data_IF_821151356891
#
_entry.id   IF_821151356891
#
_cell.length_a   1.000
_cell.length_b   1.000
_cell.length_c   1.000
_cell.angle_alpha   90.00
_cell.angle_beta   90.00
_cell.angle_gamma   90.00
#
_symmetry.space_group_name_H-M   'P 1'
#
loop_
_entity.id
_entity.type
_entity.pdbx_description
1 polymer ?
#
# COMPACT_ATOMS: atom_id res chain seq x y z
N UNK A 1 4.61 65.52 -7.03
CA UNK A 1 5.10 64.52 -6.69
C UNK A 1 4.27 62.51 -6.25
N UNK A 2 5.04 62.10 -7.24
CA UNK A 2 4.01 61.03 -7.03
C UNK A 2 4.58 59.80 -5.77
N UNK A 3 4.25 59.12 -5.23
CA UNK A 3 4.67 58.37 -4.29
C UNK A 3 4.02 57.01 -5.03
N UNK A 4 5.63 56.32 -5.47
CA UNK A 4 5.60 55.10 -5.59
C UNK A 4 4.95 54.36 -5.11
N UNK A 5 3.81 53.49 -4.20
CA UNK A 5 3.40 52.67 -3.73
C UNK A 5 3.82 51.34 -4.36
N UNK A 6 5.06 50.68 -3.87
CA UNK A 6 5.78 49.53 -4.09
C UNK A 6 4.19 48.80 -3.44
N UNK A 7 3.91 47.87 -3.84
CA UNK A 7 2.61 46.72 -3.45
C UNK A 7 3.44 45.43 -3.50
N UNK A 8 4.03 45.60 -2.02
CA UNK A 8 4.58 43.78 -1.96
C UNK A 8 3.62 43.03 -2.01
N UNK A 9 3.37 42.65 -3.17
CA UNK A 9 2.73 40.72 -3.43
C UNK A 9 3.41 39.87 -2.36
N UNK A 10 3.16 39.63 -0.95
CA UNK A 10 3.50 38.32 -0.30
C UNK A 10 3.08 37.04 -1.48
N UNK A 11 3.44 37.03 -2.01
CA UNK A 11 2.99 35.53 -2.95
C UNK A 11 3.21 34.00 -1.23
N UNK A 12 1.99 33.96 -0.70
CA UNK A 12 1.85 32.78 0.21
C UNK A 12 1.77 31.78 -0.68
N UNK A 13 3.35 31.42 -0.48
CA UNK A 13 3.25 30.16 -1.03
C UNK A 13 2.75 28.97 -0.23
N UNK A 14 1.42 28.48 0.13
CA UNK A 14 0.68 27.68 1.20
C UNK A 14 1.59 25.99 0.56
N UNK A 15 2.90 26.03 0.93
CA UNK A 15 3.39 24.61 1.05
C UNK A 15 1.85 23.66 1.80
N UNK A 16 1.13 23.07 0.93
CA UNK A 16 0.40 21.80 1.45
C UNK A 16 1.31 20.67 1.50
N UNK A 17 1.66 20.45 2.90
CA UNK A 17 2.01 19.24 3.34
C UNK A 17 1.08 17.82 3.10
N UNK A 18 1.33 17.09 2.62
CA UNK A 18 0.04 16.62 1.82
C UNK A 18 -0.35 15.67 3.38
N UNK A 19 -1.38 15.36 3.56
CA UNK A 19 -2.08 15.03 4.69
C UNK A 19 -1.38 13.80 5.04
N UNK A 20 -1.23 12.53 4.40
CA UNK A 20 -0.67 11.31 3.83
C UNK A 20 1.53 11.63 4.85
N UNK A 21 1.75 12.77 4.80
CA UNK A 21 3.19 12.87 5.62
C UNK A 21 2.80 12.76 6.91
N UNK A 22 1.81 13.03 7.50
CA UNK A 22 1.98 13.25 8.79
C UNK A 22 1.12 11.73 9.43
N UNK A 23 0.91 10.78 8.32
CA UNK A 23 -0.47 9.59 8.80
C UNK A 23 0.46 8.16 8.62
N UNK A 24 -0.45 7.25 8.39
CA UNK A 24 -0.31 6.02 8.40
C UNK A 24 0.79 5.91 6.70
N UNK A 25 1.81 4.98 7.01
CA UNK A 25 3.24 4.28 6.18
C UNK A 25 3.43 2.61 6.40
N UNK A 26 3.35 2.35 4.98
CA UNK A 26 4.34 1.02 4.77
C UNK A 26 5.90 0.86 5.17
N UNK A 27 5.96 0.57 6.03
CA UNK A 27 7.69 -0.01 6.73
C UNK A 27 7.78 -0.93 5.82
N UNK A 28 7.08 -2.15 5.76
CA UNK A 28 7.62 -3.37 5.18
C UNK A 28 6.18 -3.82 4.54
N UNK A 29 6.47 -4.03 3.11
CA UNK A 29 5.47 -4.85 2.20
C UNK A 29 6.45 -5.16 1.39
N UNK A 30 5.81 -6.72 1.33
CA UNK A 30 6.20 -8.11 0.77
C UNK A 30 5.09 -9.04 0.20
N UNK A 31 5.25 -9.47 -1.45
CA UNK A 31 4.62 -10.82 -1.43
C UNK A 31 5.48 -11.80 -1.31
N UNK A 32 4.35 -13.07 -0.35
CA UNK A 32 4.97 -14.27 0.63
C UNK A 32 4.31 -15.34 0.25
N UNK A 33 5.22 -16.37 0.05
CA UNK A 33 4.30 -17.87 -0.21
C UNK A 33 3.86 -17.96 1.78
N UNK A 34 4.36 -17.63 2.60
CA UNK A 34 3.87 -18.14 4.27
C UNK A 34 4.00 -17.17 5.09
N UNK A 35 3.61 -16.79 6.31
CA UNK A 35 3.48 -16.26 7.38
C UNK A 35 3.28 -16.99 8.09
N UNK A 36 4.72 -16.54 8.87
CA UNK A 36 4.97 -17.79 10.01
C UNK A 36 5.93 -16.86 10.84
N UNK A 37 5.00 -16.61 12.72
CA UNK A 37 5.54 -15.82 13.37
C UNK A 37 4.87 -14.81 13.20
N UNK A 38 3.98 -14.28 12.27
CA UNK A 38 4.02 -12.74 12.23
C UNK A 38 4.38 -12.39 11.54
N UNK A 39 5.12 -13.09 10.37
CA UNK A 39 6.30 -12.43 9.16
C UNK A 39 6.14 -13.14 8.18
N UNK A 40 6.65 -12.30 7.07
CA UNK A 40 6.77 -13.24 5.67
C UNK A 40 7.64 -14.23 5.73
N UNK A 41 8.05 -15.22 4.80
CA UNK A 41 9.09 -16.54 5.38
C UNK A 41 9.92 -15.64 4.16
N UNK A 42 9.79 -15.10 2.74
CA UNK A 42 10.03 -15.06 1.93
C UNK A 42 9.63 -13.71 1.09
N UNK A 43 10.04 -13.61 0.23
CA UNK A 43 9.61 -12.13 -0.78
C UNK A 43 10.30 -12.44 -1.94
N UNK A 44 9.15 -12.93 -2.91
CA UNK A 44 8.57 -13.45 -4.58
C UNK A 44 8.35 -11.78 -5.42
N UNK A 45 8.63 -12.47 -6.24
CA UNK A 45 9.00 -11.37 -8.01
C UNK A 45 8.24 -12.28 -8.89
N UNK A 46 9.11 -13.49 -8.69
CA UNK A 46 8.14 -14.25 -10.06
C UNK A 46 8.21 -15.83 -9.19
N UNK A 47 6.64 -16.14 -9.50
CA UNK A 47 6.49 -17.61 -8.91
C UNK A 47 5.29 -18.33 -9.98
N UNK A 48 5.49 -19.72 -9.94
CA UNK A 48 5.02 -20.46 -10.68
C UNK A 48 3.32 -20.44 -10.85
N UNK A 49 2.45 -20.35 -11.12
CA UNK A 49 0.97 -20.06 -11.23
C UNK A 49 0.54 -21.52 -10.28
N UNK A 50 1.61 -22.62 -10.41
CA UNK A 50 1.23 -23.36 -9.77
C UNK A 50 1.15 -23.32 -8.00
N UNK A 51 1.56 -22.38 -7.61
CA UNK A 51 1.90 -21.84 -5.98
C UNK A 51 0.59 -21.74 -5.32
N UNK A 52 -0.75 -21.98 -5.98
CA UNK A 52 -1.90 -21.85 -5.06
C UNK A 52 -2.24 -21.40 -3.78
N UNK A 53 -1.63 -20.53 -3.57
CA UNK A 53 -2.04 -19.52 -2.88
C UNK A 53 -0.57 -18.47 -2.23
N UNK A 54 -0.58 -17.14 -1.91
CA UNK A 54 0.11 -16.04 -1.74
C UNK A 54 -0.41 -15.25 -0.80
N UNK A 55 0.67 -14.15 -0.33
CA UNK A 55 0.09 -13.57 0.86
C UNK A 55 0.78 -11.91 0.61
N UNK A 56 0.27 -10.96 0.91
CA UNK A 56 0.31 -10.02 0.80
C UNK A 56 0.45 -9.26 2.57
N UNK A 57 2.06 -9.34 2.86
CA UNK A 57 2.39 -8.53 4.29
C UNK A 57 2.56 -7.15 4.07
N UNK A 58 2.00 -6.50 5.21
CA UNK A 58 2.18 -5.08 5.09
C UNK A 58 2.86 -5.05 6.91
N UNK A 59 3.62 -4.35 7.06
CA UNK A 59 3.76 -3.57 8.28
C UNK A 59 3.77 -1.86 8.56
N UNK A 60 2.34 -1.39 9.23
CA UNK A 60 2.34 -0.46 8.65
C UNK A 60 2.86 0.44 9.83
N UNK A 61 2.95 1.71 10.37
CA UNK A 61 3.56 2.68 11.32
C UNK A 61 3.26 4.16 10.84
N UNK A 62 2.85 5.13 11.94
CA UNK A 62 2.07 6.01 12.40
C UNK A 62 0.90 6.40 12.26
N UNK A 63 0.01 4.98 12.60
CA UNK A 63 -1.01 5.15 13.16
C UNK A 63 -1.62 5.90 14.36
N UNK A 64 -1.88 7.47 14.27
CA UNK A 64 -2.51 7.76 15.59
C UNK A 64 -3.57 7.27 16.54
N UNK A 65 -4.45 7.06 15.74
CA UNK A 65 -5.74 6.32 15.83
C UNK A 65 -6.37 5.08 14.66
N UNK A 66 -7.16 4.09 15.69
CA UNK A 66 -6.86 2.91 15.31
C UNK A 66 -8.03 3.11 13.90
N UNK A 67 -7.42 2.39 12.85
CA UNK A 67 -7.39 2.93 11.33
C UNK A 67 -7.92 1.84 10.52
N UNK A 68 -8.14 1.94 9.27
CA UNK A 68 -8.08 0.38 8.49
C UNK A 68 -6.64 0.92 6.81
N UNK A 69 -6.55 -0.03 6.60
CA UNK A 69 -5.64 -0.73 5.05
C UNK A 69 -6.57 -1.36 4.49
N UNK A 70 -7.07 -1.04 2.95
CA UNK A 70 -6.86 -1.95 2.17
C UNK A 70 -6.12 -2.64 1.34
N UNK A 71 -6.06 -4.10 0.70
CA UNK A 71 -5.04 -4.72 -0.33
C UNK A 71 -5.98 -5.13 -0.99
N UNK A 72 -5.46 -4.70 -2.26
CA UNK A 72 -6.35 -4.38 -4.00
C UNK A 72 -5.40 -5.39 -4.45
N UNK A 73 -5.86 -6.93 -5.13
CA UNK A 73 -5.18 -7.49 -5.65
C UNK A 73 -5.72 -7.28 -7.37
N UNK A 74 -4.63 -7.54 -8.03
CA UNK A 74 -4.71 -7.27 -9.28
C UNK A 74 -4.18 -7.79 -9.96
N UNK A 75 -4.23 -8.37 -11.12
CA UNK A 75 -3.96 -9.42 -12.45
C UNK A 75 -4.57 -8.41 -13.47
N UNK A 76 -3.01 -8.15 -14.02
CA UNK A 76 -3.39 -6.82 -15.37
C UNK A 76 -3.96 -5.87 -14.43
N UNK A 77 -5.33 -5.26 -15.35
CA UNK A 77 -6.02 -4.38 -15.41
C UNK A 77 -7.49 -4.74 -14.21
N UNK A 78 -7.43 -5.88 -13.61
CA UNK A 78 -8.93 -6.35 -13.27
C UNK A 78 -8.34 -6.55 -11.79
N UNK A 79 -9.41 -6.16 -11.07
CA UNK A 79 -9.25 -6.34 -9.44
C UNK A 79 -10.12 -7.46 -9.46
N UNK A 80 -8.84 -8.38 -8.72
CA UNK A 80 -9.43 -10.09 -7.95
C UNK A 80 -9.24 -10.07 -7.08
N UNK A 81 -9.40 -9.54 -6.15
CA UNK A 81 -9.71 -9.34 -4.34
C UNK A 81 -9.61 -7.80 -4.07
N UNK A 82 -10.43 -7.62 -2.72
CA UNK A 82 -10.56 -6.19 -2.05
C UNK A 82 -10.21 -6.67 -0.42
N UNK A 83 -9.69 -6.50 0.15
CA UNK A 83 -9.35 -6.97 1.47
C UNK A 83 -9.20 -5.57 2.51
N UNK A 84 -10.35 -5.26 3.78
CA UNK A 84 -10.20 -4.17 4.15
C UNK A 84 -9.61 -5.06 5.67
N UNK A 85 -8.58 -4.47 6.47
CA UNK A 85 -7.80 -5.03 7.06
C UNK A 85 -7.39 -4.11 8.19
N UNK A 86 -8.18 -4.33 9.51
CA UNK A 86 -7.89 -3.26 10.29
C UNK A 86 -6.03 -2.57 10.79
N UNK A 87 -5.97 -2.00 11.25
CA UNK A 87 -4.59 -1.21 11.73
C UNK A 87 -4.81 -0.58 13.03
N UNK A 88 -4.57 -1.30 14.48
CA UNK A 88 -4.92 -1.72 15.94
C UNK A 88 -3.82 -0.28 16.73
N UNK A 89 -2.56 0.31 16.04
CA UNK A 89 -1.55 0.33 16.69
C UNK A 89 -1.06 1.06 16.07
N UNK A 90 0.00 1.80 16.53
CA UNK A 90 1.34 2.56 15.87
C UNK A 90 1.81 2.11 14.91
N UNK A 91 2.07 0.78 15.14
CA UNK A 91 2.79 -0.35 14.42
C UNK A 91 2.32 -1.47 14.37
N UNK A 92 1.95 -1.72 13.67
CA UNK A 92 0.91 -3.25 13.27
C UNK A 92 1.45 -4.23 11.87
N UNK A 93 1.22 -5.26 12.30
CA UNK A 93 1.26 -6.33 10.90
C UNK A 93 0.07 -6.89 10.83
N UNK A 94 -0.10 -6.72 9.21
CA UNK A 94 -1.23 -7.73 8.99
C UNK A 94 -0.80 -7.69 7.33
N UNK A 95 -1.73 -9.03 7.19
CA UNK A 95 -1.63 -9.85 5.99
C UNK A 95 -3.04 -9.80 5.12
N UNK A 96 -3.09 -10.39 4.00
CA UNK A 96 -4.10 -11.30 3.21
C UNK A 96 -3.38 -11.63 2.50
N UNK A 97 -4.46 -12.87 2.33
CA UNK A 97 -4.18 -13.81 1.36
C UNK A 97 -4.65 -14.16 0.24
N UNK A 98 -4.33 -14.47 -1.12
CA UNK A 98 -5.25 -14.96 -2.09
C UNK A 98 -4.80 -16.42 -2.99
N UNK A 99 -6.11 -16.86 -3.03
CA UNK A 99 -6.25 -17.89 -3.72
C UNK A 99 -5.60 -17.79 -5.28
N UNK A 100 -4.78 -18.82 -5.76
CA UNK A 100 -3.91 -18.73 -7.15
C UNK A 100 -4.57 -20.07 -7.78
N UNK A 101 -5.38 -19.51 -8.94
CA UNK A 101 -5.93 -20.70 -9.75
C UNK A 101 -4.36 -20.96 -10.82
N UNK A 102 -4.64 -22.22 -11.33
CA UNK A 102 -3.21 -22.51 -12.64
C UNK A 102 -4.34 -21.83 -13.49
N UNK A 103 -3.18 -21.08 -14.70
CA UNK A 103 -4.01 -20.19 -15.57
C UNK A 103 -3.79 -18.79 -15.64
N UNK A 104 -3.71 -18.37 -14.26
CA UNK A 104 -3.50 -17.12 -13.94
C UNK A 104 -2.30 -16.18 -13.85
N UNK A 105 -1.43 -16.78 -15.11
CA UNK A 105 -0.06 -16.51 -15.51
C UNK A 105 0.09 -14.76 -15.49
N UNK A 106 0.69 -14.16 -15.55
CA UNK A 106 0.59 -12.61 -15.93
C UNK A 106 1.63 -11.70 -14.88
N UNK A 107 1.22 -10.32 -15.32
CA UNK A 107 1.91 -9.45 -14.44
C UNK A 107 0.23 -9.17 -13.41
N UNK A 108 0.71 -9.57 -12.07
CA UNK A 108 0.02 -9.27 -10.73
C UNK A 108 0.33 -7.75 -10.40
N UNK A 109 -0.01 -7.14 -9.33
CA UNK A 109 0.43 -6.20 -8.56
C UNK A 109 -0.85 -5.87 -7.04
N UNK A 110 -0.51 -5.95 -5.81
CA UNK A 110 -1.24 -5.77 -4.90
C UNK A 110 -0.86 -4.17 -4.25
N UNK A 111 -1.74 -3.40 -4.34
CA UNK A 111 -2.20 -2.12 -4.31
C UNK A 111 -2.77 -1.98 -2.50
N UNK A 112 -2.09 -1.14 -2.13
CA UNK A 112 -1.95 -0.58 -0.38
C UNK A 112 -2.26 0.35 -0.70
N UNK A 113 -3.80 0.79 0.30
CA UNK A 113 -4.60 2.03 0.37
C UNK A 113 -4.87 2.31 1.82
N UNK A 114 -5.08 3.54 2.22
CA UNK A 114 -5.07 3.53 3.73
C UNK A 114 -6.97 3.87 3.36
N UNK A 115 -7.51 4.27 4.49
CA UNK A 115 -8.94 4.46 5.11
C UNK A 115 -9.46 5.47 4.22
N UNK A 116 -8.89 6.29 3.39
CA UNK A 116 -9.49 7.52 2.60
C UNK A 116 -9.04 7.68 1.15
N UNK A 117 -8.40 5.82 1.00
CA UNK A 117 -8.65 5.01 -0.47
C UNK A 117 -6.93 5.89 -1.32
N UNK A 118 -6.24 6.34 -0.21
CA UNK A 118 -4.54 6.97 -0.95
C UNK A 118 -4.07 5.80 -0.96
N UNK A 119 -3.07 5.87 -1.97
CA UNK A 119 -2.42 4.78 -2.51
C UNK A 119 -0.81 5.16 -1.63
N UNK A 120 -0.32 4.21 -0.38
CA UNK A 120 0.59 3.89 0.20
C UNK A 120 1.38 3.48 -0.76
N UNK A 121 1.66 2.09 -1.24
CA UNK A 121 2.42 1.12 -1.60
C UNK A 121 1.93 0.03 -3.07
N UNK A 122 2.48 0.02 -3.96
CA UNK A 122 2.67 -1.15 -5.09
C UNK A 122 3.37 -2.43 -5.00
N UNK A 123 3.28 -2.93 -4.83
CA UNK A 123 3.81 -4.38 -4.61
C UNK A 123 3.91 -5.06 -5.97
N UNK A 124 4.58 -5.62 -6.49
CA UNK A 124 4.06 -6.60 -7.91
C UNK A 124 4.82 -7.71 -8.34
N UNK A 125 4.23 -8.79 -9.18
CA UNK A 125 5.08 -9.84 -9.26
C UNK A 125 4.81 -10.66 -10.00
N UNK A 126 4.85 -11.47 -10.52
CA UNK A 126 4.55 -12.31 -12.34
C UNK A 126 4.31 -13.81 -11.86
N UNK A 127 3.08 -14.36 -12.12
CA UNK A 127 3.34 -15.66 -12.26
C UNK A 127 3.44 -15.97 -13.90
N UNK A 128 3.46 -17.67 -13.87
CA UNK A 128 4.46 -17.96 -14.93
C UNK A 128 4.02 -19.58 -14.96
#
# INVERSE_FOLDING_TARGET
MRTLQLLLVAALFAVSVPAYAAGLSVAEGKITTQIVNRAPVDAVEVVPASVGKLYCFTRLVGAEVPTQVTHVWYRGDQEMARVELPVKSADWRTWSSKKILPGWSGSWRVEVRDADNNLLQTLTFTLQ
#
